data_IF_735198431409
#
_entry.id   IF_735198431409
#
_cell.length_a   1.000
_cell.length_b   1.000
_cell.length_c   1.000
_cell.angle_alpha   90.00
_cell.angle_beta   90.00
_cell.angle_gamma   90.00
#
_symmetry.space_group_name_H-M   'P 1'
#
loop_
_entity.id
_entity.type
_entity.pdbx_description
1 polymer ?
#
# COMPACT_ATOMS: atom_id res chain seq x y z
N UNK A 1 -4.15 18.92 11.47
CA UNK A 1 -3.66 17.24 11.51
C UNK A 1 -4.41 16.71 10.57
N UNK A 2 -4.42 15.36 9.41
CA UNK A 2 -5.10 14.62 8.84
C UNK A 2 -5.36 13.03 9.48
N UNK A 3 -6.32 12.91 10.27
CA UNK A 3 -6.25 11.28 10.73
C UNK A 3 -6.69 10.64 9.53
N UNK A 4 -6.04 9.32 9.67
CA UNK A 4 -6.27 8.46 8.63
C UNK A 4 -6.80 7.15 9.54
N UNK A 5 -8.24 6.76 9.26
CA UNK A 5 -8.51 5.31 9.34
C UNK A 5 -8.93 4.22 9.32
N UNK A 6 -8.78 2.54 9.24
CA UNK A 6 -9.10 1.76 8.48
C UNK A 6 -10.19 1.12 9.57
N UNK A 7 -10.91 -0.09 9.08
CA UNK A 7 -11.75 -0.94 10.04
C UNK A 7 -11.41 -2.42 9.41
N UNK A 8 -10.89 -2.98 10.44
CA UNK A 8 -10.50 -4.84 10.28
C UNK A 8 -11.99 -4.84 9.86
N UNK A 9 -11.93 -6.21 8.99
CA UNK A 9 -13.14 -7.27 8.85
C UNK A 9 -12.57 -8.15 8.54
N UNK A 10 -13.38 -9.63 9.57
CA UNK A 10 -13.10 -10.97 9.99
C UNK A 10 -12.37 -11.60 8.32
N UNK A 11 -12.89 -10.70 7.74
CA UNK A 11 -13.18 -11.94 5.97
C UNK A 11 -11.99 -11.77 5.42
N UNK A 12 -10.99 -10.48 6.20
CA UNK A 12 -9.85 -9.65 5.11
C UNK A 12 -8.22 -10.55 6.55
N UNK A 13 -8.80 -11.54 7.20
CA UNK A 13 -7.58 -12.02 8.16
C UNK A 13 -6.54 -12.91 7.21
N UNK A 14 -7.01 -13.67 6.34
CA UNK A 14 -5.97 -13.95 5.67
C UNK A 14 -5.67 -13.15 4.33
N UNK A 15 -5.96 -11.63 4.01
CA UNK A 15 -5.61 -10.78 3.35
C UNK A 15 -4.08 -10.16 4.34
N UNK A 16 -2.89 -10.22 3.72
CA UNK A 16 -1.84 -9.52 4.20
C UNK A 16 -2.35 -7.90 3.78
N UNK A 17 -1.78 -7.20 4.61
CA UNK A 17 -2.05 -5.50 4.68
C UNK A 17 -3.45 -4.82 4.37
N UNK A 18 -4.43 -5.76 4.32
CA UNK A 18 -5.65 -5.01 3.48
C UNK A 18 -5.87 -3.83 4.52
N UNK A 19 -5.50 -3.88 5.96
CA UNK A 19 -6.07 -1.95 6.56
C UNK A 19 -5.42 -1.48 6.25
N UNK A 20 -3.75 -1.46 6.00
CA UNK A 20 -3.07 -0.48 5.69
C UNK A 20 -3.41 -0.21 4.20
N UNK A 21 -3.72 -0.95 3.01
CA UNK A 21 -4.05 -0.85 1.90
C UNK A 21 -5.32 0.77 1.93
N UNK A 22 -6.43 0.11 3.03
CA UNK A 22 -7.31 0.99 2.83
C UNK A 22 -6.93 2.53 3.83
N UNK A 23 -6.22 2.38 4.50
CA UNK A 23 -5.56 3.29 5.30
C UNK A 23 -4.60 4.56 4.30
N UNK A 24 -4.15 3.66 3.33
CA UNK A 24 -3.01 4.47 2.29
C UNK A 24 -3.99 4.95 1.45
N UNK A 25 -4.88 4.23 0.72
CA UNK A 25 -5.89 4.26 -0.23
C UNK A 25 -6.31 6.47 -0.31
N UNK A 26 -6.36 7.04 1.08
CA UNK A 26 -6.48 9.05 0.64
C UNK A 26 -5.28 9.34 0.30
N UNK A 27 -3.96 8.77 0.37
CA UNK A 27 -2.76 9.31 0.19
C UNK A 27 -2.24 8.78 -1.41
N UNK A 28 -2.96 7.78 -2.35
CA UNK A 28 -2.27 7.50 -3.35
C UNK A 28 -2.01 8.34 -4.61
N UNK A 29 -2.66 9.95 -4.13
CA UNK A 29 -2.25 10.88 -5.53
C UNK A 29 -0.96 11.45 -4.58
N UNK A 30 -0.13 10.89 -4.07
CA UNK A 30 0.76 11.46 -3.46
C UNK A 30 2.19 10.71 -3.54
N UNK A 31 2.11 9.05 -3.82
CA UNK A 31 2.56 8.08 -4.70
C UNK A 31 4.17 8.83 -5.58
N UNK A 32 3.19 10.03 -6.46
CA UNK A 32 4.51 10.17 -7.67
C UNK A 32 5.56 11.30 -6.71
N UNK A 33 5.25 11.77 -5.62
CA UNK A 33 6.15 12.60 -4.60
C UNK A 33 7.34 11.85 -4.19
N UNK A 34 7.57 10.16 -3.78
CA UNK A 34 8.09 9.45 -3.39
C UNK A 34 9.10 9.62 -4.69
N UNK A 35 10.71 9.05 -4.06
CA UNK A 35 11.86 8.76 -5.21
C UNK A 35 11.66 7.73 -5.69
N UNK A 36 11.83 7.44 -6.87
CA UNK A 36 11.17 6.68 -8.10
C UNK A 36 11.36 4.99 -7.16
N UNK A 37 12.27 5.12 -7.35
CA UNK A 37 12.36 3.29 -6.46
C UNK A 37 11.54 3.06 -5.34
N UNK A 38 10.74 3.80 -4.15
CA UNK A 38 9.93 4.07 -3.73
C UNK A 38 8.80 3.60 -3.91
N UNK A 39 8.55 4.30 -4.65
CA UNK A 39 6.88 4.91 -5.73
C UNK A 39 6.75 3.30 -5.95
N UNK A 40 7.70 3.07 -7.05
CA UNK A 40 7.36 1.18 -7.40
C UNK A 40 6.99 0.17 -6.84
N UNK A 41 8.27 0.17 -5.59
CA UNK A 41 7.93 -0.86 -4.71
C UNK A 41 6.19 -0.64 -3.55
N UNK A 42 6.28 0.49 -3.49
CA UNK A 42 5.35 0.51 -2.70
C UNK A 42 3.92 0.35 -3.53
N UNK A 43 3.60 1.25 -4.95
CA UNK A 43 2.96 0.86 -5.60
C UNK A 43 2.81 -0.62 -6.38
N UNK A 44 3.20 -1.50 -6.35
CA UNK A 44 3.75 -3.09 -6.21
C UNK A 44 3.22 -3.66 -5.07
N UNK A 45 3.42 -2.91 -4.47
CA UNK A 45 3.05 -3.80 -2.61
C UNK A 45 1.50 -3.57 -2.35
N UNK A 46 0.68 -2.38 -3.00
CA UNK A 46 -0.46 -2.07 -3.06
C UNK A 46 -1.54 -2.57 -4.51
N UNK A 47 -0.50 -3.59 -5.06
CA UNK A 47 -1.09 -3.87 -6.33
C UNK A 47 -1.20 -3.15 -7.47
N UNK A 48 -1.54 -1.86 -7.39
CA UNK A 48 -1.42 -1.02 -8.23
C UNK A 48 -0.23 -0.69 -9.61
N UNK A 49 0.35 -1.73 -9.60
CA UNK A 49 1.29 -2.51 -10.77
C UNK A 49 1.93 -3.84 -10.30
N UNK A 50 2.41 -4.14 -11.32
CA UNK A 50 3.05 -5.33 -11.15
C UNK A 50 4.79 -5.11 -10.81
N UNK A 51 4.75 -5.44 -9.43
CA UNK A 51 6.28 -5.51 -8.85
C UNK A 51 6.59 -6.36 -9.84
N UNK A 52 8.31 -6.52 -9.80
CA UNK A 52 8.73 -7.57 -9.74
C UNK A 52 9.27 -7.58 -7.91
N UNK A 53 9.27 -9.46 -7.86
CA UNK A 53 9.41 -9.90 -6.64
C UNK A 53 10.58 -8.59 -5.88
N UNK A 54 11.21 -8.77 -4.46
CA UNK A 54 12.44 -8.36 -4.24
C UNK A 54 13.65 -9.25 -4.25
N UNK A 55 14.42 -9.41 -4.64
CA UNK A 55 15.13 -10.97 -4.84
C UNK A 55 15.90 -10.97 -3.91
N UNK A 56 15.37 -10.45 -2.99
CA UNK A 56 15.86 -10.50 -0.97
C UNK A 56 15.06 -11.32 -0.62
N UNK A 57 14.24 -11.69 -1.03
CA UNK A 57 13.57 -13.28 -0.37
C UNK A 57 13.89 -14.64 -0.78
#
# INVERSE_FOLDING_TARGET
MRVLAATGVESESELPFAGLHELLRPLLELLPQLPPSQAKALAAALALEQGEPDALA
#
